data_IF_653729689212
#
_entry.id   IF_653729689212
#
_cell.length_a   1.000
_cell.length_b   1.000
_cell.length_c   1.000
_cell.angle_alpha   90.00
_cell.angle_beta   90.00
_cell.angle_gamma   90.00
#
_symmetry.space_group_name_H-M   'P 1'
#
loop_
_entity.id
_entity.type
_entity.pdbx_description
1 polymer ?
#
# COMPACT_ATOMS: atom_id res chain seq x y z
N UNK A 1 -3.35 -13.44 -15.09
CA UNK A 1 -2.60 -13.92 -14.24
C UNK A 1 -3.02 -14.37 -13.11
N UNK A 2 -2.23 -15.61 -12.34
CA UNK A 2 -3.07 -16.27 -11.35
C UNK A 2 -2.71 -15.27 -9.88
N UNK A 3 -3.90 -15.38 -9.23
CA UNK A 3 -2.74 -14.57 -7.88
C UNK A 3 -2.94 -15.69 -6.58
N UNK A 4 -2.34 -15.83 -6.25
CA UNK A 4 -1.80 -17.18 -4.87
C UNK A 4 -2.62 -16.53 -3.95
N UNK A 5 -3.40 -17.60 -3.12
CA UNK A 5 -4.10 -16.81 -1.94
C UNK A 5 -3.31 -17.05 -1.14
N UNK A 6 -3.73 -16.00 -0.03
CA UNK A 6 -3.24 -15.34 1.35
C UNK A 6 -1.65 -15.28 1.12
N UNK A 7 -1.61 -14.35 -0.56
CA UNK A 7 -0.61 -13.50 -0.47
C UNK A 7 -0.28 -11.68 -0.71
N UNK A 8 -0.87 -11.02 0.53
CA UNK A 8 -1.22 -9.40 0.55
C UNK A 8 0.33 -8.86 0.49
N UNK A 9 1.65 -9.26 0.63
CA UNK A 9 2.68 -9.32 0.23
C UNK A 9 2.75 -9.08 -1.39
N UNK A 10 2.14 -9.54 -1.81
CA UNK A 10 2.12 -9.83 -3.69
C UNK A 10 1.33 -8.64 -3.81
N UNK A 11 0.27 -7.85 -3.73
CA UNK A 11 -0.49 -7.12 -4.11
C UNK A 11 -0.48 -5.71 -4.17
N UNK A 12 -0.14 -5.15 -5.03
CA UNK A 12 0.29 -3.84 -5.44
C UNK A 12 -0.61 -2.74 -4.25
N UNK A 13 -1.88 -3.03 -3.94
CA UNK A 13 -2.20 -1.90 -3.52
C UNK A 13 -2.05 -1.52 -2.31
N UNK A 14 -1.43 -2.90 -1.16
CA UNK A 14 -1.75 -2.63 -0.28
C UNK A 14 -0.49 -1.55 0.20
N UNK A 15 0.91 -0.95 -0.35
CA UNK A 15 1.78 0.20 0.19
C UNK A 15 0.78 1.35 0.09
N UNK A 16 -0.32 1.30 -1.09
CA UNK A 16 -1.07 2.66 -1.66
C UNK A 16 -2.35 2.76 0.01
N UNK A 17 -2.61 1.75 0.77
CA UNK A 17 -3.45 1.57 1.68
C UNK A 17 -1.96 1.89 2.76
N UNK A 18 -0.97 1.53 3.13
CA UNK A 18 -0.26 1.61 4.14
C UNK A 18 0.20 3.51 4.43
N UNK A 19 0.03 3.85 2.70
CA UNK A 19 0.42 5.51 2.39
C UNK A 19 -0.88 6.32 3.11
N UNK A 20 -1.76 5.61 2.77
CA UNK A 20 -2.78 6.71 3.37
C UNK A 20 -3.64 6.48 4.51
N UNK A 21 -3.47 5.41 5.58
CA UNK A 21 -3.39 4.91 6.83
C UNK A 21 -2.13 6.02 7.68
N UNK A 22 -1.01 5.71 7.32
CA UNK A 22 -0.03 6.39 7.96
C UNK A 22 -0.01 8.17 7.58
N UNK A 23 -1.05 8.42 7.07
CA UNK A 23 -0.97 10.40 6.36
C UNK A 23 -2.09 10.88 7.53
N UNK A 24 -3.28 9.38 7.32
CA UNK A 24 -4.65 10.03 8.49
C UNK A 24 -4.33 10.40 10.05
N UNK A 25 -3.28 8.98 9.85
CA UNK A 25 -2.37 9.14 11.58
C UNK A 25 -1.79 10.28 11.93
N UNK A 26 -1.00 10.67 11.04
CA UNK A 26 0.25 11.81 11.34
C UNK A 26 -0.97 13.20 11.52
N UNK A 27 -2.53 13.29 11.34
CA UNK A 27 -3.00 14.78 10.83
C UNK A 27 -3.11 14.46 12.34
N UNK A 28 -3.16 16.27 12.99
CA UNK A 28 -3.19 17.09 14.12
C UNK A 28 -4.25 16.76 14.50
N UNK A 29 -5.57 16.65 13.52
CA UNK A 29 -6.92 16.45 13.58
C UNK A 29 -8.04 15.25 12.77
N UNK A 30 -7.59 14.27 13.66
CA UNK A 30 -8.72 13.26 12.81
C UNK A 30 -9.98 13.61 12.46
N UNK A 31 -10.43 12.71 11.18
CA UNK A 31 -11.64 13.04 11.42
C UNK A 31 -12.47 12.71 12.26
N UNK A 32 -13.67 13.01 12.15
CA UNK A 32 -14.62 12.56 13.31
C UNK A 32 -15.86 12.07 12.35
N UNK A 33 -15.72 12.89 11.58
CA UNK A 33 -17.41 11.98 10.51
C UNK A 33 -16.89 11.58 9.55
N UNK A 34 -17.82 10.35 8.52
CA UNK A 34 -17.60 9.83 7.50
C UNK A 34 -17.40 10.69 6.24
N UNK A 35 -17.70 12.16 6.12
CA UNK A 35 -17.96 12.87 5.62
C UNK A 35 -16.27 13.74 5.34
N UNK A 36 -15.52 13.58 6.57
CA UNK A 36 -14.52 14.55 6.50
C UNK A 36 -13.41 12.94 6.31
N UNK A 37 -13.55 11.83 6.87
CA UNK A 37 -12.33 11.18 6.84
C UNK A 37 -12.63 10.90 4.82
N UNK A 38 -13.73 10.78 4.51
CA UNK A 38 -13.68 10.63 3.12
C UNK A 38 -12.86 12.01 1.73
N UNK A 39 -13.22 13.10 2.31
CA UNK A 39 -12.42 14.51 2.26
C UNK A 39 -11.04 13.58 2.59
N UNK A 40 -10.94 14.02 3.78
CA UNK A 40 -8.92 13.62 3.76
C UNK A 40 -8.54 12.49 2.82
N UNK A 41 -9.13 11.10 2.56
CA UNK A 41 -8.70 9.82 1.90
C UNK A 41 -8.56 10.88 0.13
N UNK A 42 -9.35 11.44 0.04
CA UNK A 42 -9.37 12.39 -1.20
C UNK A 42 -8.23 13.02 -1.55
N UNK A 43 -7.85 13.93 -0.42
CA UNK A 43 -6.73 14.95 -0.42
C UNK A 43 -5.37 14.15 -0.19
N UNK A 44 -5.92 12.94 0.16
CA UNK A 44 -4.02 12.25 0.61
C UNK A 44 -3.71 11.25 -0.39
N UNK A 45 -4.67 11.20 -1.64
CA UNK A 45 -4.55 10.39 -2.20
C UNK A 45 -4.11 10.99 -3.73
N UNK A 46 -4.73 12.35 -3.89
CA UNK A 46 -4.89 13.26 -4.92
C UNK A 46 -3.19 14.35 -4.21
N UNK A 47 -2.45 13.62 -3.31
CA UNK A 47 -0.88 14.29 -2.85
C UNK A 47 -0.29 13.29 -3.18
N UNK A 48 -0.39 11.79 -3.18
CA UNK A 48 0.52 10.12 -3.77
C UNK A 48 1.17 11.19 -4.50
N UNK A 49 2.63 10.81 -4.31
CA UNK A 49 3.80 10.96 -4.81
C UNK A 49 3.73 9.66 -6.09
N UNK A 50 3.78 10.43 -7.25
CA UNK A 50 3.89 9.08 -8.71
C UNK A 50 5.18 8.21 -8.10
N UNK A 51 6.25 9.00 -7.81
CA UNK A 51 7.52 8.37 -7.78
C UNK A 51 7.14 7.23 -6.75
N UNK A 52 6.24 7.09 -5.85
CA UNK A 52 6.18 5.78 -4.78
C UNK A 52 5.30 4.83 -5.35
N UNK A 53 4.35 5.08 -6.04
CA UNK A 53 4.26 4.20 -7.14
C UNK A 53 4.34 3.47 -7.50
N UNK A 54 5.65 4.26 -8.52
CA UNK A 54 6.37 3.90 -9.75
C UNK A 54 7.80 2.80 -8.75
N UNK A 55 8.19 3.19 -7.57
CA UNK A 55 8.54 2.27 -6.91
C UNK A 55 8.35 1.40 -6.14
N UNK A 56 7.64 1.00 -6.27
CA UNK A 56 5.86 0.09 -5.35
C UNK A 56 6.43 -0.71 -6.17
N UNK A 57 5.65 -0.70 -7.67
CA UNK A 57 5.41 -1.41 -8.68
C UNK A 57 6.83 -1.89 -9.21
N UNK A 58 7.85 -1.08 -9.47
CA UNK A 58 9.39 -1.50 -9.79
C UNK A 58 9.81 -2.69 -8.78
N UNK A 59 9.79 -2.72 -7.67
CA UNK A 59 9.85 -3.26 -6.51
C UNK A 59 9.33 -5.34 -6.36
N UNK A 60 8.00 -4.83 -7.36
CA UNK A 60 7.16 -6.28 -7.53
C UNK A 60 7.88 -7.26 -7.75
N UNK A 61 9.02 -7.31 -9.05
CA UNK A 61 10.32 -8.19 -9.28
C UNK A 61 10.73 -8.77 -8.42
N UNK A 62 11.19 -8.39 -7.66
CA UNK A 62 12.29 -8.19 -6.19
C UNK A 62 11.62 -9.23 -5.60
N UNK A 63 10.14 -8.91 -4.86
CA UNK A 63 8.95 -9.56 -4.10
C UNK A 63 8.97 -11.21 -4.53
N UNK A 64 8.72 -10.80 -6.12
CA UNK A 64 8.02 -12.37 -6.20
C UNK A 64 9.69 -13.42 -6.35
N UNK A 65 10.65 -12.66 -7.01
CA UNK A 65 11.99 -13.05 -6.27
C UNK A 65 12.08 -13.87 -4.92
N UNK A 66 11.93 -12.94 -3.27
CA UNK A 66 11.91 -13.02 -2.36
C UNK A 66 10.83 -14.34 -2.21
N UNK A 67 9.83 -14.29 -2.61
CA UNK A 67 8.74 -15.17 -2.20
C UNK A 67 8.84 -16.89 -2.91
N UNK A 68 9.80 -16.43 -3.98
CA UNK A 68 10.47 -18.20 -4.32
C UNK A 68 11.49 -18.38 -3.40
N UNK A 69 11.87 -17.66 -3.10
CA UNK A 69 13.45 -18.29 -2.40
C UNK A 69 13.22 -18.48 -0.85
N UNK A 70 11.89 -18.31 -0.20
CA UNK A 70 11.08 -18.81 0.82
C UNK A 70 9.94 -19.88 0.35
N UNK A 71 10.20 -20.13 -0.87
CA UNK A 71 9.25 -21.39 -1.35
C UNK A 71 7.35 -21.04 -0.96
N UNK A 72 7.09 -20.02 -0.87
CA UNK A 72 5.76 -19.22 -0.84
C UNK A 72 5.56 -18.96 0.32
N UNK A 73 6.42 -19.15 1.12
CA UNK A 73 6.14 -18.62 2.61
C UNK A 73 6.13 -17.13 2.87
N UNK A 74 5.71 -16.39 4.00
CA UNK A 74 5.72 -14.86 4.02
C UNK A 74 6.61 -13.78 3.85
N UNK A 75 6.83 -12.97 3.32
CA UNK A 75 8.02 -12.09 3.21
C UNK A 75 7.71 -10.68 3.74
N UNK A 76 8.10 -10.25 4.58
CA UNK A 76 8.21 -8.69 4.90
C UNK A 76 8.69 -7.66 3.47
N UNK A 77 7.61 -6.63 4.02
CA UNK A 77 8.19 -5.83 3.09
C UNK A 77 7.97 -4.08 3.63
#
# INVERSE_FOLDING_TARGET
MDWPARSPDLNPIEHVWDFLDRRLVDRTLPPVTIRELRLALQDKWAAMPQQLLDTHILSMGRRCETCLAVRGDHITY
#
